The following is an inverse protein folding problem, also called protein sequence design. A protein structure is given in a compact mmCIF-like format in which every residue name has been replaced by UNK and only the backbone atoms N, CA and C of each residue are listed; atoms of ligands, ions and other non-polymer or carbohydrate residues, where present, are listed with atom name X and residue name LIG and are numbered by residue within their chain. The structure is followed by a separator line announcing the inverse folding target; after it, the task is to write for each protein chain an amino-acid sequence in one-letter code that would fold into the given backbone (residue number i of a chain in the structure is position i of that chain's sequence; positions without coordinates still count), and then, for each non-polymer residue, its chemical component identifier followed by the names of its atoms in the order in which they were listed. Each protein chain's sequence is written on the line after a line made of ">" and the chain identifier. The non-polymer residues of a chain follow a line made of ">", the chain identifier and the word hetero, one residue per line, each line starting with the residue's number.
data_IF_175547183102
#
_entry.id   IF_175547183102
#
_cell.length_a   1.000
_cell.length_b   1.000
_cell.length_c   1.000
_cell.angle_alpha   90.00
_cell.angle_beta   90.00
_cell.angle_gamma   90.00
#
_symmetry.space_group_name_H-M   'P 1'
#
loop_
_entity.id
_entity.type
_entity.pdbx_description
1 polymer ?
#
# COMPACT_ATOMS: atom_id res chain seq x y z
N UNK A 1 16.32 -3.34 -9.85
CA UNK A 1 15.94 -5.01 -10.93
C UNK A 1 15.37 -4.72 -11.52
N UNK A 2 14.17 -4.74 -11.18
CA UNK A 2 12.98 -4.58 -12.43
C UNK A 2 13.28 -4.23 -13.50
N UNK A 3 13.85 -2.76 -13.38
CA UNK A 3 14.28 -1.85 -14.54
C UNK A 3 15.47 -2.30 -15.26
N UNK A 4 16.04 -3.15 -15.19
CA UNK A 4 17.07 -3.19 -15.95
C UNK A 4 17.17 -4.61 -16.95
N UNK A 5 16.02 -5.84 -16.01
CA UNK A 5 15.77 -6.74 -17.15
C UNK A 5 14.75 -7.31 -17.41
N UNK A 6 13.75 -6.25 -17.81
CA UNK A 6 12.21 -6.47 -17.48
C UNK A 6 11.53 -8.06 -17.86
N UNK A 7 12.07 -8.25 -18.46
CA UNK A 7 11.46 -10.07 -19.25
C UNK A 7 11.66 -11.08 -18.27
N UNK A 8 12.79 -10.66 -17.04
CA UNK A 8 12.45 -11.59 -16.09
C UNK A 8 12.14 -11.61 -14.90
N UNK A 9 10.89 -10.96 -14.87
CA UNK A 9 10.18 -10.75 -13.77
C UNK A 9 9.46 -11.86 -13.48
N UNK A 10 9.16 -12.63 -14.61
CA UNK A 10 7.75 -13.39 -13.59
C UNK A 10 8.94 -14.98 -12.65
N UNK A 11 10.04 -15.05 -13.96
CA UNK A 11 11.09 -16.08 -12.95
C UNK A 11 11.67 -15.21 -11.52
N UNK A 12 11.40 -14.48 -10.92
CA UNK A 12 11.68 -13.46 -9.89
C UNK A 12 10.50 -13.59 -8.85
N UNK A 13 9.31 -13.91 -9.50
CA UNK A 13 8.09 -14.30 -8.11
C UNK A 13 7.37 -15.58 -7.91
N UNK A 14 8.29 -16.07 -7.91
CA UNK A 14 8.43 -17.22 -6.82
C UNK A 14 9.09 -16.60 -5.55
N UNK A 15 10.17 -15.79 -5.82
CA UNK A 15 11.58 -15.32 -4.57
C UNK A 15 10.69 -14.01 -4.20
N UNK A 16 10.01 -13.15 -4.86
CA UNK A 16 8.87 -12.46 -4.52
C UNK A 16 8.11 -12.82 -3.06
N UNK A 17 7.31 -13.92 -3.60
CA UNK A 17 6.19 -14.34 -2.95
C UNK A 17 6.83 -15.11 -1.75
N UNK A 18 7.53 -15.83 -1.81
CA UNK A 18 8.76 -16.80 -0.58
C UNK A 18 8.99 -15.36 0.60
N UNK A 19 9.57 -14.26 -0.22
CA UNK A 19 10.41 -12.82 1.02
C UNK A 19 8.84 -12.00 1.55
N UNK A 20 7.70 -11.97 0.69
CA UNK A 20 6.79 -11.28 1.07
C UNK A 20 6.42 -12.61 2.33
N UNK A 21 5.84 -13.91 2.08
CA UNK A 21 5.44 -14.93 3.15
C UNK A 21 6.25 -14.97 4.28
N UNK A 22 7.81 -14.51 3.98
CA UNK A 22 8.68 -15.19 5.21
C UNK A 22 8.52 -13.53 5.87
N UNK A 23 8.65 -12.70 5.30
CA UNK A 23 9.15 -11.09 6.21
C UNK A 23 7.84 -10.64 7.50
N UNK A 24 8.25 -10.25 8.42
CA UNK A 24 7.47 -9.44 9.38
C UNK A 24 6.88 -8.34 8.80
N UNK A 25 5.33 -8.57 9.00
CA UNK A 25 4.53 -7.55 8.68
C UNK A 25 3.38 -6.70 9.96
N UNK A 26 4.10 -5.21 9.90
CA UNK A 26 3.58 -4.79 11.02
C UNK A 26 2.10 -4.73 11.37
N UNK A 27 1.20 -5.14 10.14
CA UNK A 27 -0.41 -5.30 10.85
C UNK A 27 -0.75 -6.30 11.25
N UNK A 28 -0.11 -7.48 10.78
CA UNK A 28 -0.06 -8.78 11.58
C UNK A 28 0.52 -9.28 13.08
N UNK A 29 1.88 -8.23 13.05
CA UNK A 29 2.94 -8.32 14.20
C UNK A 29 3.44 -9.94 14.02
N UNK A 30 3.84 -10.39 12.93
CA UNK A 30 3.87 -12.34 12.49
C UNK A 30 4.10 -11.64 11.20
N UNK A 31 5.09 -12.54 10.58
CA UNK A 31 4.73 -13.19 9.11
C UNK A 31 3.41 -13.81 8.96
N UNK A 32 3.08 -13.80 6.96
CA UNK A 32 1.65 -14.74 6.81
C UNK A 32 2.00 -15.81 6.91
N UNK A 33 3.27 -15.95 6.60
CA UNK A 33 3.39 -17.69 6.60
C UNK A 33 3.40 -18.32 8.23
N UNK A 34 3.50 -17.69 9.37
CA UNK A 34 3.63 -17.98 10.53
C UNK A 34 2.09 -17.67 11.09
N UNK A 35 1.71 -16.29 10.28
CA UNK A 35 0.15 -16.33 10.79
C UNK A 35 -0.68 -18.05 10.48
N UNK A 36 -0.24 -18.31 9.37
CA UNK A 36 -1.40 -19.01 8.49
C UNK A 36 -0.84 -20.85 9.22
N UNK A 37 0.54 -20.99 9.28
CA UNK A 37 1.10 -21.92 9.96
C UNK A 37 1.59 -22.19 11.41
N UNK A 38 1.16 -21.56 11.97
CA UNK A 38 1.68 -21.60 13.55
C UNK A 38 3.17 -21.41 13.75
N UNK A 39 4.48 -21.46 12.91
CA UNK A 39 5.24 -21.49 13.38
C UNK A 39 6.03 -20.93 12.13
N UNK A 40 7.59 -20.33 12.93
CA UNK A 40 8.27 -19.54 12.10
C UNK A 40 8.91 -20.08 10.58
N UNK A 41 9.08 -19.48 9.78
CA UNK A 41 9.27 -19.71 8.43
C UNK A 41 10.84 -20.33 8.59
N UNK A 42 11.26 -21.21 7.64
CA UNK A 42 12.74 -21.39 7.68
C UNK A 42 13.54 -20.69 6.83
N UNK A 43 14.41 -19.61 7.80
CA UNK A 43 14.89 -18.86 6.55
C UNK A 43 15.99 -19.66 6.38
N UNK A 44 15.87 -19.06 4.97
CA UNK A 44 17.31 -19.81 4.24
C UNK A 44 18.88 -19.61 4.80
N UNK A 45 19.89 -20.34 5.78
CA UNK A 45 20.32 -20.36 6.85
C UNK A 45 21.51 -19.55 6.51
N UNK A 46 21.13 -18.19 6.30
CA UNK A 46 22.43 -17.13 6.83
C UNK A 46 22.91 -17.27 8.31
N UNK A 47 23.90 -18.81 9.00
CA UNK A 47 23.86 -19.17 10.50
C UNK A 47 24.77 -18.05 10.24
N UNK A 48 24.53 -17.56 12.35
CA UNK A 48 25.33 -16.79 12.72
C UNK A 48 26.20 -15.95 12.51
N UNK A 49 26.01 -14.65 12.72
CA UNK A 49 28.20 -13.94 12.65
C UNK A 49 28.84 -14.36 13.09
N UNK A 50 28.84 -15.09 14.03
CA UNK A 50 29.36 -15.38 15.29
C UNK A 50 30.43 -16.61 14.68
N UNK A 51 30.61 -17.37 14.01
CA UNK A 51 31.70 -18.29 13.58
C UNK A 51 31.67 -18.38 11.84
N UNK A 52 32.25 -17.62 11.42
CA UNK A 52 32.86 -17.66 10.01
C UNK A 52 34.49 -17.23 10.28
N UNK A 53 35.26 -18.43 9.71
CA UNK A 53 36.76 -17.82 10.31
C UNK A 53 37.30 -17.56 8.80
N UNK A 54 36.83 -16.78 7.91
CA UNK A 54 37.04 -16.11 6.76
C UNK A 54 36.81 -14.58 6.76
N UNK A 55 37.77 -13.84 6.87
CA UNK A 55 37.51 -12.18 6.78
C UNK A 55 36.82 -11.70 5.70
N UNK A 56 36.85 -12.03 4.50
CA UNK A 56 36.10 -11.39 3.28
C UNK A 56 34.63 -11.78 3.44
N UNK A 57 34.14 -12.66 4.26
CA UNK A 57 32.66 -12.92 4.76
C UNK A 57 32.00 -11.93 5.74
N UNK A 58 33.37 -11.85 6.52
CA UNK A 58 33.06 -10.38 7.67
C UNK A 58 32.64 -9.33 7.00
N UNK A 59 33.42 -9.27 5.92
CA UNK A 59 33.38 -7.78 5.86
C UNK A 59 32.23 -7.75 4.96
N UNK A 60 31.77 -8.28 3.97
CA UNK A 60 30.67 -9.07 3.04
C UNK A 60 29.43 -8.76 3.86
N UNK A 61 29.19 -9.33 4.84
CA UNK A 61 28.18 -8.89 6.38
C UNK A 61 27.89 -7.42 6.86
N UNK A 62 29.05 -7.12 7.01
CA UNK A 62 29.31 -5.55 7.74
C UNK A 62 28.98 -4.64 6.51
N UNK A 63 29.46 -4.83 5.05
CA UNK A 63 28.70 -4.22 4.06
C UNK A 63 27.08 -4.07 4.02
N UNK A 64 26.56 -5.43 4.00
CA UNK A 64 25.45 -5.55 3.80
C UNK A 64 24.23 -5.02 4.98
N UNK A 65 24.78 -5.02 6.62
CA UNK A 65 24.28 -4.30 7.36
C UNK A 65 24.04 -2.62 7.08
N UNK A 66 25.32 -2.37 6.51
CA UNK A 66 25.64 -0.69 6.14
C UNK A 66 24.19 -0.62 5.33
N UNK A 67 24.45 -1.26 4.28
CA UNK A 67 23.54 -1.28 3.07
C UNK A 67 21.92 -1.32 3.40
N UNK A 68 21.71 -2.34 4.52
CA UNK A 68 20.22 -2.54 5.11
C UNK A 68 19.88 -1.42 5.72
N UNK A 69 20.74 -0.99 6.99
CA UNK A 69 20.63 0.21 7.53
C UNK A 69 19.96 1.90 6.30
N UNK A 70 20.79 2.29 5.65
CA UNK A 70 20.67 2.67 4.31
C UNK A 70 19.22 2.88 4.08
N UNK A 71 18.78 1.57 3.72
CA UNK A 71 17.54 1.52 2.89
C UNK A 71 16.36 1.71 3.97
N UNK A 72 16.77 1.17 5.33
CA UNK A 72 15.70 0.97 6.10
C UNK A 72 15.62 2.76 6.01
N UNK A 73 16.72 3.79 6.25
CA UNK A 73 16.63 5.26 6.41
C UNK A 73 15.57 6.03 4.97
N UNK A 74 16.00 4.99 4.19
CA UNK A 74 15.55 5.69 2.39
C UNK A 74 14.02 5.49 2.54
N UNK A 75 13.80 4.43 3.04
CA UNK A 75 12.23 4.29 3.02
C UNK A 75 11.33 4.64 4.12
N UNK A 76 12.27 4.62 5.09
CA UNK A 76 11.34 5.99 6.35
C UNK A 76 10.98 7.13 5.36
N UNK A 77 11.80 7.64 4.86
CA UNK A 77 11.92 8.97 4.39
C UNK A 77 11.06 9.34 3.11
N UNK A 78 10.76 8.23 2.72
CA UNK A 78 10.24 8.01 1.42
C UNK A 78 8.38 7.85 1.97
N UNK A 79 8.29 6.95 2.78
CA UNK A 79 7.05 6.98 3.58
C UNK A 79 6.35 8.23 4.01
N UNK A 80 7.63 9.17 4.98
CA UNK A 80 7.23 10.48 5.59
C UNK A 80 6.53 11.19 4.45
N UNK A 81 7.64 11.77 3.18
CA UNK A 81 7.29 12.27 2.25
C UNK A 81 5.80 11.78 1.53
N UNK A 82 5.53 10.33 1.57
CA UNK A 82 4.27 10.52 0.96
C UNK A 82 2.93 10.21 1.84
N UNK A 83 3.12 10.39 3.19
CA UNK A 83 2.41 10.75 4.26
C UNK A 83 1.87 12.34 4.16
N UNK A 84 3.22 12.98 4.26
CA UNK A 84 3.11 15.03 4.30
C UNK A 84 2.50 15.45 2.78
N UNK A 85 2.65 14.79 1.94
CA UNK A 85 2.03 14.61 0.39
C UNK A 85 0.94 14.74 0.46
N UNK A 86 0.18 13.60 1.13
CA UNK A 86 -0.95 13.24 1.13
C UNK A 86 -1.99 13.92 1.95
N UNK A 87 -1.05 13.89 3.19
CA UNK A 87 -2.53 15.32 3.81
C UNK A 87 -2.14 16.37 3.98
N UNK A 88 -1.39 17.21 3.23
CA UNK A 88 -1.05 18.76 2.41
C UNK A 88 -2.41 18.82 2.14
N UNK A 89 -3.05 17.91 0.97
CA UNK A 89 -4.17 18.45 0.43
C UNK A 89 -5.75 17.78 0.93
N UNK A 90 -5.69 16.91 2.30
CA UNK A 90 -6.41 16.58 2.82
C UNK A 90 -7.19 17.30 3.58
N UNK A 91 -8.38 17.88 3.20
CA UNK A 91 -9.22 18.54 4.34
C UNK A 91 -10.41 17.61 5.20
N UNK A 92 -9.87 17.68 6.46
CA UNK A 92 -11.32 17.04 7.01
C UNK A 92 -12.49 17.73 6.46
N UNK A 93 -13.77 17.02 6.43
CA UNK A 93 -15.43 17.71 5.70
C UNK A 93 -15.98 16.56 6.81
N UNK A 94 -16.69 17.14 7.52
CA UNK A 94 -17.91 16.25 8.33
C UNK A 94 -18.66 17.08 7.63
N UNK A 95 -19.88 16.03 7.17
CA UNK A 95 -21.32 16.96 6.41
C UNK A 95 -22.15 16.62 7.57
N UNK A 96 -23.46 17.20 7.55
CA UNK A 96 -24.32 16.82 8.57
C UNK A 96 -25.75 16.58 7.35
N UNK A 97 -26.81 15.97 8.51
CA UNK A 97 -27.97 15.59 7.81
C UNK A 97 -28.70 16.80 7.17
N UNK A 98 -29.22 17.11 5.65
CA UNK A 98 -29.44 18.02 4.90
C UNK A 98 -28.68 19.17 4.49
N UNK A 99 -27.71 18.98 4.61
CA UNK A 99 -26.61 19.25 3.70
C UNK A 99 -26.96 18.97 2.35
N UNK A 100 -26.69 19.78 1.85
CA UNK A 100 -26.30 19.94 0.30
C UNK A 100 -24.73 19.72 -0.50
N UNK A 101 -25.33 18.21 -1.38
CA UNK A 101 -24.30 17.50 -1.87
C UNK A 101 -23.91 17.10 -3.52
N UNK A 102 -22.99 17.38 -3.86
CA UNK A 102 -23.02 16.75 -5.25
C UNK A 102 -22.47 15.97 -5.54
N UNK A 103 -22.73 14.60 -6.11
CA UNK A 103 -22.57 13.20 -6.24
C UNK A 103 -22.03 13.31 -7.59
N UNK A 104 -20.48 12.87 -7.32
CA UNK A 104 -19.61 11.86 -8.30
C UNK A 104 -19.85 10.34 -9.21
N UNK A 105 -20.67 10.36 -10.23
CA UNK A 105 -21.45 9.17 -10.61
C UNK A 105 -19.76 8.86 -11.31
N UNK A 106 -20.12 7.28 -11.13
CA UNK A 106 -19.28 6.68 -12.27
C UNK A 106 -19.84 6.77 -13.51
N UNK A 107 -19.36 6.82 -14.78
CA UNK A 107 -19.88 6.73 -16.22
C UNK A 107 -19.97 5.27 -16.63
N UNK A 108 -21.06 4.80 -17.65
CA UNK A 108 -21.40 3.80 -17.77
C UNK A 108 -21.62 2.78 -16.71
N UNK A 109 -21.45 2.70 -15.32
CA UNK A 109 -22.15 2.25 -14.52
C UNK A 109 -23.90 2.70 -13.93
N UNK A 110 -23.65 3.83 -14.01
CA UNK A 110 -24.96 4.61 -13.55
C UNK A 110 -25.86 5.54 -14.39
N UNK A 111 -26.46 4.39 -14.79
CA UNK A 111 -27.44 5.13 -16.35
C UNK A 111 -28.45 5.97 -16.02
N UNK A 112 -29.14 4.86 -14.81
CA UNK A 112 -30.40 5.11 -14.63
C UNK A 112 -30.41 6.32 -13.64
N UNK A 113 -29.61 6.81 -12.83
CA UNK A 113 -29.63 7.96 -12.36
C UNK A 113 -29.69 9.10 -13.17
N UNK A 114 -28.60 9.56 -13.99
CA UNK A 114 -28.88 10.76 -15.17
C UNK A 114 -28.80 10.05 -16.40
N UNK A 115 -29.44 10.13 -17.34
CA UNK A 115 -29.91 9.68 -18.54
C UNK A 115 -28.69 10.61 -19.39
N UNK A 116 -27.59 10.21 -20.17
CA UNK A 116 -26.80 11.21 -20.78
C UNK A 116 -26.84 11.03 -22.33
N UNK A 117 -26.82 12.26 -23.06
CA UNK A 117 -26.34 12.28 -24.20
C UNK A 117 -24.99 12.20 -24.76
N UNK A 118 -24.41 12.56 -23.99
CA UNK A 118 -22.67 12.03 -24.22
C UNK A 118 -21.84 12.18 -23.12
N UNK A 119 -21.44 11.13 -22.62
CA UNK A 119 -20.89 10.65 -21.47
C UNK A 119 -19.30 11.43 -21.71
N UNK A 120 -19.03 11.87 -22.04
CA UNK A 120 -17.47 12.80 -22.37
C UNK A 120 -17.45 14.06 -21.81
N UNK A 121 -18.59 14.78 -22.36
CA UNK A 121 -18.95 15.92 -22.20
C UNK A 121 -20.31 16.17 -21.52
N UNK A 122 -20.86 15.75 -20.57
CA UNK A 122 -21.44 16.01 -19.26
C UNK A 122 -20.87 16.12 -17.81
N UNK A 123 -21.42 17.03 -16.96
CA UNK A 123 -21.25 17.39 -16.09
C UNK A 123 -20.54 16.11 -14.88
N UNK A 124 -19.49 16.26 -14.46
CA UNK A 124 -18.70 15.35 -13.87
C UNK A 124 -19.29 15.36 -12.77
N UNK A 125 -20.36 15.88 -11.97
CA UNK A 125 -20.72 15.65 -10.52
C UNK A 125 -22.21 15.95 -10.66
N UNK A 126 -23.06 15.80 -9.97
CA UNK A 126 -24.49 15.59 -10.08
C UNK A 126 -25.44 16.02 -8.48
N UNK A 127 -26.04 16.65 -9.04
CA UNK A 127 -27.05 17.28 -7.34
C UNK A 127 -27.08 18.39 -7.47
N UNK A 128 -27.19 19.35 -6.45
CA UNK A 128 -27.44 18.59 -4.95
C UNK A 128 -28.09 17.93 -4.53
N UNK A 129 -28.09 17.11 -3.99
CA UNK A 129 -29.16 15.84 -2.90
C UNK A 129 -28.73 16.14 -1.44
N UNK A 130 -30.04 16.39 -1.19
CA UNK A 130 -29.68 16.29 0.98
C UNK A 130 -29.07 15.46 1.40
N UNK A 131 -28.48 15.57 1.77
CA UNK A 131 -28.27 14.25 2.93
C UNK A 131 -29.09 13.52 3.97
N UNK A 132 -29.78 12.82 3.83
CA UNK A 132 -31.14 12.02 4.45
C UNK A 132 -30.60 11.58 5.63
N UNK A 133 -29.12 10.87 5.75
CA UNK A 133 -28.36 10.26 7.31
C UNK A 133 -27.17 10.21 6.65
N UNK A 134 -26.86 10.45 8.14
CA UNK A 134 -25.63 9.63 8.48
C UNK A 134 -24.87 8.13 8.89
N UNK A 135 -24.01 7.63 8.21
CA UNK A 135 -24.31 6.13 8.14
C UNK A 135 -23.02 5.87 9.06
N UNK A 136 -21.60 6.63 8.68
CA UNK A 136 -20.86 6.44 9.16
C UNK A 136 -19.32 8.01 9.50
N UNK A 137 -18.11 7.93 9.53
CA UNK A 137 -17.52 8.77 9.77
C UNK A 137 -17.40 9.56 7.98
N UNK A 138 -17.34 8.45 6.95
CA UNK A 138 -17.24 8.85 5.64
C UNK A 138 -17.93 8.00 4.84
N UNK A 139 -19.19 7.84 5.05
CA UNK A 139 -20.28 7.23 4.08
C UNK A 139 -22.11 7.66 4.57
N UNK A 140 -22.46 8.63 3.71
CA UNK A 140 -23.57 9.36 3.82
C UNK A 140 -24.75 8.95 2.93
N UNK A 141 -26.07 8.76 3.44
CA UNK A 141 -26.89 8.49 2.28
C UNK A 141 -27.44 9.68 1.59
N UNK A 142 -28.02 9.70 0.27
CA UNK A 142 -28.13 10.84 -0.14
C UNK A 142 -29.48 10.22 -0.81
#
# INVERSE_FOLDING_TARGET
>A
MVHLCPQQWASWLTFAEWWYNTNFHNSLQTSPFEALYGYAPAQFAIQNPLSTSVAAVADMLQQQHRLVDILRSNLAKAQNKQKQMADAHRTERILQEGDLVYLKLRPYHQSSVASRANQKLAPRFFGPFPIVKKIGAVAYRL
#
